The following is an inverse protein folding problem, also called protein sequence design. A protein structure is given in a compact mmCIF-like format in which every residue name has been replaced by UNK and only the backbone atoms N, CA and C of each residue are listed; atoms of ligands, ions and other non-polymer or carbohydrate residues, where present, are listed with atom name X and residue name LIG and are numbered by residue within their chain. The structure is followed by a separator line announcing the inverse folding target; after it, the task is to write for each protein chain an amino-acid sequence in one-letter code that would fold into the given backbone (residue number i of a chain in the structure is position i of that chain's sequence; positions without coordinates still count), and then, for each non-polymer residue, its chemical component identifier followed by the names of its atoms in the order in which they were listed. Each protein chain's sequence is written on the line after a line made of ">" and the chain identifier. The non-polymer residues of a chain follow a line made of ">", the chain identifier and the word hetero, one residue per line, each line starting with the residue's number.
data_IF_481503512290
#
_entry.id   IF_481503512290
#
_cell.length_a   1.000
_cell.length_b   1.000
_cell.length_c   1.000
_cell.angle_alpha   90.00
_cell.angle_beta   90.00
_cell.angle_gamma   90.00
#
_symmetry.space_group_name_H-M   'P 1'
#
loop_
_entity.id
_entity.type
_entity.pdbx_description
1 polymer ?
#
# COMPACT_ATOMS: atom_id res chain seq x y z
N UNK A 1 -5.73 -13.27 20.26
CA UNK A 1 -5.18 -12.80 18.55
C UNK A 1 -5.67 -12.33 17.70
N UNK A 2 -7.60 -13.03 17.46
CA UNK A 2 -8.25 -12.30 16.71
C UNK A 2 -8.56 -11.34 16.74
N UNK A 3 -9.02 -10.87 17.83
CA UNK A 3 -9.30 -9.07 18.56
C UNK A 3 -8.50 -8.07 18.57
N UNK A 4 -7.13 -8.15 18.21
CA UNK A 4 -5.76 -7.68 17.76
C UNK A 4 -5.81 -7.03 16.13
N UNK A 5 -6.19 -7.66 15.65
CA UNK A 5 -6.40 -7.51 14.11
C UNK A 5 -7.37 -6.74 13.77
N UNK A 6 -8.53 -7.16 14.21
CA UNK A 6 -9.85 -6.46 13.92
C UNK A 6 -10.08 -4.61 14.91
N UNK A 7 -8.94 -5.29 15.79
CA UNK A 7 -9.47 -4.00 17.06
C UNK A 7 -8.68 -2.34 16.30
N UNK A 8 -9.82 -1.68 16.56
CA UNK A 8 -9.55 -0.38 15.92
C UNK A 8 -10.60 0.82 16.42
N UNK A 9 -10.00 1.84 16.76
CA UNK A 9 -10.49 3.16 16.93
C UNK A 9 -12.16 3.53 16.59
N UNK A 10 -12.68 4.03 17.45
CA UNK A 10 -14.64 4.36 16.82
C UNK A 10 -14.58 5.80 16.34
N UNK A 11 -13.25 6.47 15.61
CA UNK A 11 -13.52 8.05 14.66
C UNK A 11 -12.91 7.60 13.46
N UNK A 12 -13.06 9.16 13.08
CA UNK A 12 -13.02 9.07 11.18
C UNK A 12 -11.52 9.32 10.95
N UNK A 13 -10.48 9.36 11.23
CA UNK A 13 -9.06 9.55 11.43
C UNK A 13 -8.63 8.60 10.15
N UNK A 14 -8.61 6.97 10.67
CA UNK A 14 -8.37 6.07 9.73
C UNK A 14 -8.74 5.98 8.56
N UNK A 15 -10.34 6.51 8.24
CA UNK A 15 -11.25 6.62 7.49
C UNK A 15 -10.68 7.69 6.65
N UNK A 16 -9.94 8.91 6.84
CA UNK A 16 -9.69 9.31 5.85
C UNK A 16 -8.37 9.11 5.16
N UNK A 17 -7.44 8.50 6.56
CA UNK A 17 -6.41 7.99 5.43
C UNK A 17 -6.63 6.76 4.62
N UNK A 18 -7.33 5.98 4.91
CA UNK A 18 -7.67 4.55 4.14
C UNK A 18 -8.12 5.24 3.01
N UNK A 19 -9.03 6.05 2.79
CA UNK A 19 -9.21 6.75 1.30
C UNK A 19 -8.17 7.54 0.46
N UNK A 20 -7.63 7.98 1.38
CA UNK A 20 -6.68 8.88 0.27
C UNK A 20 -5.09 7.63 0.16
N UNK A 21 -4.71 6.68 0.91
CA UNK A 21 -4.09 5.67 0.73
C UNK A 21 -4.51 4.85 -0.23
N UNK A 22 -5.45 4.76 0.39
CA UNK A 22 -5.79 3.24 -1.10
C UNK A 22 -6.01 3.73 -2.74
N UNK A 23 -6.54 4.78 -2.33
CA UNK A 23 -7.18 5.05 -3.92
C UNK A 23 -6.19 5.48 -4.58
N UNK A 24 -4.59 5.89 -3.86
CA UNK A 24 -3.35 5.88 -4.78
C UNK A 24 -2.58 4.63 -5.13
N UNK A 25 -2.98 3.54 -4.35
CA UNK A 25 -1.96 2.44 -4.34
C UNK A 25 -3.31 1.75 -5.30
N UNK A 26 -4.55 1.52 -5.10
CA UNK A 26 -5.50 1.12 -6.19
C UNK A 26 -5.24 1.50 -7.68
N UNK A 27 -4.70 2.78 -7.82
CA UNK A 27 -4.08 3.76 -9.06
C UNK A 27 -2.65 3.20 -9.67
N UNK A 28 -1.67 3.03 -8.89
CA UNK A 28 -0.34 1.88 -9.16
C UNK A 28 -0.43 0.68 -9.11
N UNK A 29 -1.86 0.18 -8.11
CA UNK A 29 -1.67 -1.29 -8.32
C UNK A 29 -2.45 -1.60 -10.09
N UNK A 30 -3.34 -0.96 -10.08
CA UNK A 30 -3.84 -1.08 -11.22
C UNK A 30 -3.11 -0.98 -12.92
N UNK A 31 -1.90 0.18 -12.32
CA UNK A 31 -1.24 -0.08 -13.74
C UNK A 31 -0.18 -0.90 -13.92
N UNK A 32 0.34 -2.05 -12.34
CA UNK A 32 0.98 -2.77 -12.69
C UNK A 32 0.25 -4.33 -13.13
N UNK A 33 -0.98 -4.13 -12.12
CA UNK A 33 -1.58 -5.62 -12.63
C UNK A 33 -2.76 -5.40 -14.22
N UNK A 34 -3.27 -4.13 -14.67
CA UNK A 34 -3.88 -4.85 -15.71
C UNK A 34 -3.40 -3.44 -16.98
N UNK A 35 -2.08 -2.64 -16.62
CA UNK A 35 -1.58 -1.92 -17.50
C UNK A 35 -2.35 -0.21 -18.16
N UNK A 36 -3.53 -0.23 -16.62
CA UNK A 36 -4.13 0.92 -16.76
C UNK A 36 -3.39 2.01 -16.53
N UNK A 37 -3.35 3.38 -16.76
CA UNK A 37 -3.22 5.01 -16.35
C UNK A 37 -1.71 4.58 -16.86
N UNK A 38 -1.77 4.17 -18.35
CA UNK A 38 -0.17 4.03 -19.00
C UNK A 38 0.59 2.96 -18.60
N UNK A 39 0.37 2.12 -17.35
CA UNK A 39 1.13 0.99 -16.53
C UNK A 39 1.85 -0.13 -17.80
N UNK A 40 2.53 -0.55 -17.08
CA UNK A 40 3.46 -1.82 -18.06
C UNK A 40 2.36 -3.17 -17.90
N UNK A 41 1.51 -3.14 -17.23
CA UNK A 41 0.11 -4.68 -17.05
C UNK A 41 1.23 -5.51 -16.28
N UNK A 42 0.25 -6.50 -15.72
CA UNK A 42 1.17 -7.83 -15.52
C UNK A 42 2.59 -8.36 -15.79
N UNK A 43 2.25 -8.72 -17.04
CA UNK A 43 3.80 -8.89 -18.06
C UNK A 43 4.77 -8.33 -17.97
N UNK A 44 4.41 -6.86 -18.32
CA UNK A 44 5.92 -6.02 -18.40
C UNK A 44 6.40 -5.62 -17.29
N UNK A 45 5.00 -5.19 -16.57
CA UNK A 45 5.70 -5.36 -14.70
C UNK A 45 6.71 -6.56 -13.98
N UNK A 46 6.06 -7.71 -14.21
CA UNK A 46 7.01 -8.94 -13.83
C UNK A 46 8.01 -8.89 -14.71
N UNK A 47 8.39 -8.95 -16.02
CA UNK A 47 9.61 -8.45 -16.55
C UNK A 47 10.23 -7.80 -15.85
N UNK A 48 10.27 -5.99 -15.59
CA UNK A 48 10.71 -5.40 -15.20
C UNK A 48 11.54 -6.11 -13.58
N UNK A 49 10.52 -6.36 -12.78
CA UNK A 49 10.61 -7.09 -11.76
C UNK A 49 11.72 -8.29 -11.41
N UNK A 50 11.95 -9.14 -12.35
CA UNK A 50 13.05 -10.14 -12.42
C UNK A 50 13.92 -10.08 -13.17
N UNK A 51 13.48 -9.14 -14.45
CA UNK A 51 14.88 -8.66 -15.28
C UNK A 51 15.42 -7.44 -15.21
N UNK A 52 15.27 -6.86 -14.56
CA UNK A 52 15.71 -5.32 -14.38
C UNK A 52 16.02 -5.23 -12.55
N UNK A 53 14.82 -5.91 -12.14
CA UNK A 53 14.84 -4.93 -10.23
C UNK A 53 16.14 -6.56 -9.46
N UNK A 54 15.76 -7.90 -10.15
CA UNK A 54 16.01 -8.90 -9.35
C UNK A 54 15.78 -9.79 -9.00
N UNK A 55 14.34 -9.38 -8.79
CA UNK A 55 13.62 -10.47 -7.23
C UNK A 55 13.39 -11.47 -8.07
N UNK A 56 12.97 -12.23 -7.12
CA UNK A 56 12.44 -13.41 -7.02
C UNK A 56 11.30 -13.47 -7.51
N UNK A 57 10.54 -14.33 -8.62
CA UNK A 57 9.43 -14.16 -9.26
C UNK A 57 8.17 -14.72 -8.25
N UNK A 58 8.46 -15.26 -7.02
CA UNK A 58 7.25 -14.99 -6.33
C UNK A 58 7.13 -13.85 -5.34
N UNK A 59 8.19 -13.03 -5.42
CA UNK A 59 7.79 -11.72 -4.52
C UNK A 59 7.39 -10.78 -5.42
N UNK A 60 8.22 -10.60 -6.79
CA UNK A 60 7.14 -9.85 -7.55
C UNK A 60 5.53 -10.47 -8.11
N UNK A 61 5.61 -11.18 -8.46
CA UNK A 61 4.13 -11.97 -8.09
C UNK A 61 3.10 -11.10 -7.05
N UNK A 62 4.08 -11.28 -5.78
CA UNK A 62 3.17 -11.34 -4.36
C UNK A 62 2.89 -9.55 -4.68
N UNK A 63 3.99 -8.77 -5.20
CA UNK A 63 4.45 -7.46 -4.84
C UNK A 63 2.72 -6.77 -5.81
N UNK A 64 2.61 -7.25 -6.94
CA UNK A 64 1.88 -6.43 -7.70
C UNK A 64 -0.15 -7.11 -7.46
N UNK A 65 0.51 -8.94 -6.57
CA UNK A 65 -1.38 -8.68 -6.04
C UNK A 65 -1.77 -7.86 -5.22
N UNK A 66 -0.52 -7.96 -4.08
CA UNK A 66 -0.99 -6.95 -3.07
C UNK A 66 -1.42 -5.57 -2.97
N UNK A 67 -0.27 -5.15 -3.62
CA UNK A 67 -0.40 -3.74 -4.25
C UNK A 67 -2.08 -3.39 -4.84
N UNK A 68 -2.29 -4.17 -5.87
CA UNK A 68 -3.84 -4.03 -6.16
C UNK A 68 -5.41 -4.22 -5.00
N UNK A 69 -4.82 -5.75 -4.88
CA UNK A 69 -5.80 -6.40 -4.36
C UNK A 69 -5.93 -5.74 -2.27
N UNK A 70 -4.48 -5.78 -1.87
CA UNK A 70 -4.28 -5.11 -1.10
C UNK A 70 -5.36 -3.94 -0.90
N UNK A 71 -4.82 -2.70 -1.73
CA UNK A 71 -5.39 -1.69 -1.79
C UNK A 71 -7.29 -1.12 -1.60
N UNK A 72 -7.64 -2.15 -2.75
CA UNK A 72 -9.10 -2.85 -2.28
C UNK A 72 -9.69 -3.15 -1.09
N UNK A 73 -8.63 -3.90 -0.30
CA UNK A 73 -9.01 -4.00 1.07
C UNK A 73 -8.34 -2.93 2.22
N UNK A 74 -7.83 -2.06 1.75
CA UNK A 74 -7.39 -1.20 2.59
C UNK A 74 -8.56 0.01 2.59
N UNK A 75 -9.10 0.30 0.82
CA UNK A 75 -10.69 0.87 1.17
C UNK A 75 -11.43 0.86 1.96
N UNK A 76 -11.48 -0.41 1.90
CA UNK A 76 -13.04 -1.21 2.67
C UNK A 76 -12.55 -1.15 4.05
N UNK A 77 -11.22 -1.22 4.77
CA UNK A 77 -10.98 -1.25 5.88
C UNK A 77 -11.11 -2.95 6.38
N UNK A 78 -10.45 -3.39 5.85
CA UNK A 78 -10.70 -5.22 5.79
C UNK A 78 -9.06 -5.22 5.97
N UNK A 79 -8.60 -5.83 7.42
CA UNK A 79 -7.70 -6.25 7.71
C UNK A 79 -6.67 -5.18 7.85
N UNK A 80 -7.39 -3.85 8.10
CA UNK A 80 -6.11 -2.72 7.94
C UNK A 80 -4.91 -2.86 8.18
N UNK A 81 -4.68 -3.37 9.12
CA UNK A 81 -3.04 -3.49 10.17
C UNK A 81 -2.03 -4.06 9.55
N UNK A 82 -2.86 -5.40 8.93
CA UNK A 82 -2.14 -5.86 7.96
C UNK A 82 -2.22 -5.22 6.68
N UNK A 83 -3.00 -4.38 5.85
CA UNK A 83 -2.67 -4.39 4.81
C UNK A 83 -2.02 -2.94 5.06
N UNK A 84 -1.69 -1.93 6.26
CA UNK A 84 -0.79 -1.44 6.41
C UNK A 84 0.39 -1.57 6.46
N UNK A 85 0.89 -3.00 6.91
CA UNK A 85 2.15 -3.38 7.21
C UNK A 85 2.84 -3.72 5.74
N UNK A 86 2.01 -4.90 5.17
CA UNK A 86 2.03 -4.98 4.05
C UNK A 86 2.38 -3.83 3.26
N UNK A 87 1.71 -3.02 2.88
CA UNK A 87 2.53 -1.35 2.23
C UNK A 87 3.51 -0.46 2.88
N UNK A 88 3.87 -1.31 3.86
CA UNK A 88 5.09 -0.13 4.83
C UNK A 88 6.07 -1.16 4.55
N UNK A 89 6.14 -2.73 4.04
CA UNK A 89 7.20 -3.47 3.65
C UNK A 89 7.36 -3.03 1.90
N UNK A 90 6.27 -3.00 1.19
CA UNK A 90 6.77 -2.64 -0.26
C UNK A 90 7.50 -1.63 -0.13
N UNK A 91 6.75 -0.15 0.28
CA UNK A 91 7.67 0.86 0.34
C UNK A 91 9.03 0.91 0.55
N UNK A 92 9.17 0.65 1.58
CA UNK A 92 10.45 0.09 1.92
C UNK A 92 11.32 -0.35 0.86
N UNK A 93 10.92 -1.53 0.38
CA UNK A 93 11.46 -2.19 -0.47
C UNK A 93 11.94 -1.19 -2.21
N UNK A 94 10.64 -0.85 -2.11
CA UNK A 94 10.47 0.34 -3.56
C UNK A 94 11.66 1.37 -3.33
N UNK A 95 11.94 2.07 -1.96
CA UNK A 95 12.53 3.12 -1.48
C UNK A 95 14.21 2.25 -1.80
N UNK A 96 14.83 1.29 -1.22
CA UNK A 96 16.08 0.66 -1.26
C UNK A 96 16.61 -0.15 -2.16
N UNK A 97 15.68 -0.49 -3.09
CA UNK A 97 15.81 -0.62 -4.37
C UNK A 97 16.30 0.36 -5.48
N UNK A 98 15.01 0.98 -5.48
CA UNK A 98 14.78 2.30 -6.72
C UNK A 98 15.21 3.52 -6.46
N UNK A 99 14.96 3.97 -5.10
CA UNK A 99 14.44 5.75 -4.93
C UNK A 99 15.47 6.24 -3.94
N UNK A 100 16.26 5.25 -2.95
CA UNK A 100 17.19 5.87 -2.28
C UNK A 100 18.34 6.41 -3.00
N UNK A 101 18.87 6.40 -4.01
CA UNK A 101 19.82 7.17 -5.14
C UNK A 101 19.72 8.22 -5.27
N UNK A 102 18.38 8.72 -5.75
CA UNK A 102 17.90 10.14 -6.41
C UNK A 102 17.78 10.68 -5.12
N UNK A 103 18.06 10.68 -3.91
CA UNK A 103 18.04 11.96 -2.83
C UNK A 103 16.88 12.12 -2.00
N UNK A 104 16.72 13.14 -1.98
CA UNK A 104 15.28 13.62 -1.00
C UNK A 104 14.02 13.89 -1.44
N UNK A 105 13.89 15.20 -2.98
CA UNK A 105 12.43 15.59 -3.28
C UNK A 105 12.35 14.89 -4.84
N UNK A 106 11.07 14.48 -4.72
CA UNK A 106 10.48 14.60 -6.22
C UNK A 106 10.76 14.96 -7.64
N UNK A 107 11.03 14.44 -8.55
CA UNK A 107 11.43 14.90 -9.92
C UNK A 107 10.24 15.89 -10.53
N UNK A 108 9.31 16.37 -9.75
CA UNK A 108 8.18 17.12 -10.35
C UNK A 108 8.34 18.20 -11.72
N UNK A 109 9.37 18.37 -12.00
CA UNK A 109 10.33 19.21 -12.68
C UNK A 109 10.64 18.77 -13.91
N UNK A 110 10.89 16.98 -13.49
CA UNK A 110 11.92 16.43 -14.86
C UNK A 110 13.29 16.80 -14.50
N UNK A 111 13.38 17.55 -13.59
CA UNK A 111 15.45 17.78 -13.86
C UNK A 111 15.95 16.69 -13.24
N UNK A 112 15.59 15.66 -12.59
CA UNK A 112 16.62 14.55 -12.23
C UNK A 112 16.10 13.45 -12.50
N UNK A 113 17.35 12.45 -12.44
CA UNK A 113 17.19 10.98 -13.47
C UNK A 113 15.80 9.97 -12.81
N UNK A 114 15.40 9.95 -11.56
CA UNK A 114 14.27 9.53 -11.02
C UNK A 114 13.87 10.45 -9.85
N UNK A 115 12.79 9.65 -9.01
CA UNK A 115 12.30 10.27 -8.33
C UNK A 115 12.81 10.03 -6.79
N UNK A 116 13.05 10.97 -6.04
CA UNK A 116 13.12 10.71 -4.81
C UNK A 116 12.17 10.13 -3.67
N UNK A 117 12.41 10.34 -2.22
CA UNK A 117 12.09 9.17 -1.42
C UNK A 117 10.46 10.63 -0.65
N UNK A 118 10.61 11.71 -0.90
CA UNK A 118 9.74 12.24 0.18
C UNK A 118 8.25 12.00 -0.09
N UNK A 119 7.81 11.52 -1.25
CA UNK A 119 6.39 10.82 -1.04
C UNK A 119 6.42 9.43 -0.08
N UNK A 120 7.50 8.71 -0.73
CA UNK A 120 7.60 7.50 0.15
C UNK A 120 7.22 7.47 1.98
N UNK A 121 8.04 9.03 2.43
CA UNK A 121 7.96 9.06 3.61
C UNK A 121 6.65 9.57 4.53
N UNK A 122 6.03 10.52 3.36
CA UNK A 122 4.66 10.46 3.42
C UNK A 122 3.60 9.64 3.60
N UNK A 123 3.95 8.59 3.20
CA UNK A 123 2.69 7.16 2.67
C UNK A 123 3.04 6.10 3.96
N UNK A 124 4.27 6.07 4.19
CA UNK A 124 4.97 5.61 5.18
C UNK A 124 4.31 5.66 6.61
N UNK A 125 4.23 7.30 7.08
CA UNK A 125 3.82 7.75 7.93
C UNK A 125 2.37 7.37 8.28
N UNK A 126 1.38 7.77 7.04
CA UNK A 126 -0.08 6.92 6.86
C UNK A 126 -0.06 5.42 6.91
N UNK A 127 0.79 4.58 6.27
CA UNK A 127 0.64 3.23 6.63
C UNK A 127 1.08 3.00 7.92
N UNK A 128 1.84 4.06 8.86
CA UNK A 128 2.01 3.08 10.13
C UNK A 128 0.92 3.77 11.06
N UNK A 129 0.27 4.75 10.76
CA UNK A 129 -0.99 5.20 11.36
C UNK A 129 -2.05 4.43 11.25
N UNK A 130 -1.85 3.71 10.48
CA UNK A 130 -3.20 2.78 9.88
C UNK A 130 -2.79 1.54 10.85
N UNK A 131 -1.88 0.93 10.76
CA UNK A 131 -0.88 0.03 11.70
C UNK A 131 -1.53 0.31 13.21
N UNK A 132 -1.30 1.27 13.74
CA UNK A 132 -2.01 1.21 15.39
C UNK A 132 -3.15 1.66 15.18
N UNK A 133 -3.51 2.38 14.40
CA UNK A 133 -5.62 2.49 14.91
C UNK A 133 -6.21 1.96 14.14
N UNK A 134 -5.65 1.19 13.27
CA UNK A 134 -6.79 -0.12 12.90
C UNK A 134 -7.50 1.06 11.37
N UNK A 135 -8.63 0.16 10.97
CA UNK A 135 -9.87 0.57 10.07
C UNK A 135 -10.66 1.85 10.61
N UNK A 136 -10.82 2.09 11.41
CA UNK A 136 -12.14 3.34 11.62
C UNK A 136 -13.48 3.39 11.38
N UNK A 137 -14.10 4.38 11.74
CA UNK A 137 -15.62 4.42 11.21
C UNK A 137 -15.40 3.80 9.90
N UNK A 138 -16.71 3.40 9.22
CA UNK A 138 -16.63 2.35 8.16
C UNK A 138 -15.82 1.63 7.51
N UNK A 139 -14.98 0.81 8.49
CA UNK A 139 -14.28 -0.27 8.19
C UNK A 139 -15.34 -1.79 8.40
N UNK A 140 -14.74 -2.47 7.43
CA UNK A 140 -15.05 -4.06 7.76
C UNK A 140 -14.52 -4.99 8.89
N UNK A 141 -13.21 -4.22 9.51
CA UNK A 141 -12.50 -4.71 10.50
C UNK A 141 -13.63 -4.49 11.34
N UNK A 142 -14.13 -3.52 11.75
CA UNK A 142 -14.90 -2.69 12.99
C UNK A 142 -16.51 -3.66 12.63
N UNK A 143 -16.86 -3.75 11.46
CA UNK A 143 -18.28 -4.47 11.42
C UNK A 143 -17.81 -6.19 11.76
N UNK A 144 -16.70 -6.26 11.19
CA UNK A 144 -16.29 -7.99 11.91
C UNK A 144 -16.25 -8.21 13.59
N UNK A 145 -15.09 -7.20 14.17
CA UNK A 145 -15.17 -7.25 15.02
C UNK A 145 -16.35 -7.22 16.19
N UNK A 146 -17.62 -6.07 16.24
CA UNK A 146 -19.06 -6.32 16.69
C UNK A 146 -19.89 -7.00 16.42
N UNK A 147 -19.39 -7.84 15.05
CA UNK A 147 -20.06 -9.46 15.36
C UNK A 147 -19.42 -10.70 16.33
N UNK A 148 -18.43 -10.65 16.44
CA UNK A 148 -17.90 -11.54 16.95
C UNK A 148 -17.84 -11.22 18.49
N UNK A 149 -18.27 -10.19 19.28
CA UNK A 149 -18.66 -9.76 20.35
C UNK A 149 -20.15 -9.50 20.99
N UNK A 150 -20.91 -10.36 19.58
CA UNK A 150 -22.22 -10.48 19.99
C UNK A 150 -22.84 -12.09 19.95
N UNK A 151 -21.81 -12.58 19.87
CA UNK A 151 -21.66 -14.50 19.51
C UNK A 151 -20.79 -15.10 20.75
#
# INVERSE_FOLDING_TARGET
>A
MRSFLFKTDNNYVPLVLRLAAGTVMVAHGSQKLFGLFGGYGFTGTMGFFTGTIHLPWIIAFLEIIIEFFGAIALLLGLATRLTGLAFMVILLGIVFTSHIQYGFFMNWFGNQKGEGIEYFILYLAIAISLIISGGGRYSLDRYILLKLDNN
#
